data_IF_752951104018
#
_entry.id   IF_752951104018
#
_cell.length_a   1.000
_cell.length_b   1.000
_cell.length_c   1.000
_cell.angle_alpha   90.00
_cell.angle_beta   90.00
_cell.angle_gamma   90.00
#
_symmetry.space_group_name_H-M   'P 1'
#
loop_
_entity.id
_entity.type
_entity.pdbx_description
1 polymer ?
#
# COMPACT_ATOMS: atom_id res chain seq x y z
N UNK A 1 26.57 32.93 50.40
CA UNK A 1 27.41 31.92 50.04
C UNK A 1 26.03 31.19 49.27
N UNK A 2 25.39 31.25 48.48
CA UNK A 2 23.93 30.24 48.56
C UNK A 2 23.22 30.80 46.73
N UNK A 3 24.12 30.33 45.47
CA UNK A 3 23.85 30.33 44.56
C UNK A 3 24.04 29.42 43.47
N UNK A 4 24.32 28.21 44.09
CA UNK A 4 25.07 27.25 43.50
C UNK A 4 24.71 25.74 42.93
N UNK A 5 23.11 25.45 43.47
CA UNK A 5 22.13 24.10 43.48
C UNK A 5 20.85 23.91 43.21
N UNK A 6 21.04 25.29 41.64
CA UNK A 6 19.69 24.70 41.03
C UNK A 6 20.20 24.67 39.46
N UNK A 7 21.07 24.30 38.64
CA UNK A 7 20.87 24.03 37.89
C UNK A 7 21.32 22.70 37.17
N UNK A 8 20.85 21.47 37.75
CA UNK A 8 20.99 20.06 37.60
C UNK A 8 19.88 19.51 37.17
N UNK A 9 18.65 20.37 37.10
CA UNK A 9 17.39 19.46 37.22
C UNK A 9 16.49 19.63 35.93
N UNK A 10 16.96 20.03 35.02
CA UNK A 10 16.06 20.29 33.45
C UNK A 10 16.20 19.62 31.88
N UNK A 11 17.37 18.97 32.34
CA UNK A 11 17.60 18.25 30.67
C UNK A 11 17.61 16.77 30.67
N UNK A 12 16.84 16.36 31.45
CA UNK A 12 16.03 14.82 30.89
C UNK A 12 14.99 14.26 30.35
N UNK A 13 13.85 15.21 29.48
CA UNK A 13 12.77 14.73 29.25
C UNK A 13 12.07 14.82 27.43
N UNK A 14 13.71 14.88 26.74
CA UNK A 14 13.59 15.03 25.38
C UNK A 14 13.94 13.55 24.23
N UNK A 15 13.59 12.28 25.35
CA UNK A 15 14.10 11.43 24.67
C UNK A 15 12.33 9.88 24.92
N UNK A 16 11.39 10.87 24.90
CA UNK A 16 10.54 9.83 24.08
C UNK A 16 10.18 10.14 22.85
N UNK A 17 11.00 9.76 22.30
CA UNK A 17 10.88 9.15 20.99
C UNK A 17 9.64 8.19 20.55
N UNK A 18 8.62 8.34 20.48
CA UNK A 18 7.78 7.68 19.95
C UNK A 18 7.76 7.59 18.69
N UNK A 19 7.93 6.07 18.49
CA UNK A 19 8.25 5.24 16.94
C UNK A 19 6.96 5.53 16.49
N UNK A 20 6.66 6.81 15.63
CA UNK A 20 5.59 7.09 15.11
C UNK A 20 5.14 5.83 13.94
N UNK A 21 4.39 4.84 14.38
CA UNK A 21 3.76 4.28 13.90
C UNK A 21 3.29 4.20 12.78
N UNK A 22 4.61 4.34 11.45
CA UNK A 22 3.67 4.36 10.01
C UNK A 22 2.64 4.26 9.78
N UNK A 23 1.76 4.50 9.53
CA UNK A 23 0.33 4.36 9.06
C UNK A 23 0.17 3.42 7.61
N UNK A 24 -0.55 2.13 7.93
CA UNK A 24 -0.57 1.24 6.94
C UNK A 24 -2.14 1.85 6.06
N UNK A 25 -1.78 2.61 4.91
CA UNK A 25 -2.92 2.99 3.93
C UNK A 25 -3.83 2.08 3.44
N UNK A 26 -4.86 1.60 4.02
CA UNK A 26 -5.86 0.92 3.10
C UNK A 26 -6.54 1.56 1.59
N UNK A 27 -5.75 0.89 0.70
CA UNK A 27 -6.29 1.08 -0.61
C UNK A 27 -7.96 0.20 -0.87
N UNK A 28 -8.78 1.18 -1.94
CA UNK A 28 -10.22 0.30 -2.01
C UNK A 28 -9.71 -0.09 -3.55
N UNK A 29 -9.89 -1.65 -3.38
CA UNK A 29 -10.15 -1.98 -5.41
C UNK A 29 -11.64 -1.42 -5.99
N UNK A 30 -11.47 -1.42 -7.04
CA UNK A 30 -12.97 -1.31 -8.07
C UNK A 30 -12.42 -1.48 -9.57
N UNK A 31 -13.09 -1.57 -10.16
CA UNK A 31 -13.30 -1.81 -11.64
C UNK A 31 -12.82 -0.31 -11.92
N UNK A 32 -11.86 -0.02 -12.99
CA UNK A 32 -11.64 0.96 -14.25
C UNK A 32 -13.05 1.43 -14.61
N UNK A 33 -13.81 0.57 -15.27
CA UNK A 33 -14.72 1.37 -15.56
C UNK A 33 -14.99 2.71 -16.20
N UNK A 34 -13.85 2.65 -17.13
CA UNK A 34 -13.52 3.70 -18.05
C UNK A 34 -13.04 5.26 -17.30
N UNK A 35 -12.45 5.04 -16.08
CA UNK A 35 -12.17 6.11 -15.00
C UNK A 35 -10.22 6.17 -15.82
N UNK A 36 -10.05 7.47 -16.10
CA UNK A 36 -8.53 8.01 -16.34
C UNK A 36 -7.48 7.83 -14.81
N UNK A 37 -7.02 7.71 -15.03
CA UNK A 37 -6.08 7.39 -13.95
C UNK A 37 -5.37 9.19 -13.30
N UNK A 38 -5.67 9.35 -12.01
CA UNK A 38 -5.48 10.59 -11.46
C UNK A 38 -3.74 10.84 -10.84
N UNK A 39 -3.75 9.64 -10.04
CA UNK A 39 -2.67 9.58 -9.60
C UNK A 39 -1.60 7.47 -10.08
N UNK A 40 -0.54 7.41 -9.91
CA UNK A 40 0.09 6.55 -10.10
C UNK A 40 0.94 6.09 -9.14
N UNK A 41 1.45 5.04 -8.39
CA UNK A 41 2.40 4.60 -7.75
C UNK A 41 3.30 3.28 -7.88
N UNK A 42 4.35 3.52 -7.28
CA UNK A 42 4.60 2.28 -7.68
C UNK A 42 4.74 1.33 -6.16
N UNK A 43 4.79 0.16 -6.06
CA UNK A 43 4.54 -0.41 -4.64
C UNK A 43 5.34 -1.13 -4.82
N UNK A 44 6.49 -1.71 -3.88
CA UNK A 44 7.29 -2.64 -3.57
C UNK A 44 6.33 -4.23 -2.60
N UNK A 45 6.01 -4.88 -3.98
CA UNK A 45 5.01 -5.97 -2.86
C UNK A 45 6.11 -6.55 -1.18
N UNK A 46 5.39 -6.62 -0.39
CA UNK A 46 6.13 -7.20 1.06
C UNK A 46 5.41 -8.69 1.26
N UNK A 47 4.01 -8.71 0.92
CA UNK A 47 3.17 -9.88 1.22
C UNK A 47 2.11 -9.95 0.44
N UNK A 48 1.57 -10.95 -0.48
CA UNK A 48 0.74 -11.40 -0.67
C UNK A 48 0.31 -12.81 -0.29
N UNK A 49 -0.97 -12.51 0.52
CA UNK A 49 -1.84 -13.42 1.31
C UNK A 49 -3.08 -13.99 0.59
N UNK A 50 -3.36 -15.16 0.15
CA UNK A 50 -4.54 -15.58 -0.44
C UNK A 50 -5.62 -15.41 1.15
N UNK A 51 -7.02 -14.87 0.50
CA UNK A 51 -8.11 -15.51 1.63
C UNK A 51 -8.54 -16.33 1.04
N UNK A 52 -7.98 -17.57 1.39
CA UNK A 52 -8.47 -18.99 1.34
C UNK A 52 -8.97 -19.00 2.71
N UNK A 53 -10.69 -19.29 2.87
CA UNK A 53 -11.51 -19.66 4.12
C UNK A 53 -10.55 -20.38 4.87
N UNK A 54 -9.71 -20.69 5.77
CA UNK A 54 -8.94 -21.69 6.66
C UNK A 54 -10.23 -21.36 7.87
N UNK A 55 -11.02 -21.93 8.22
CA UNK A 55 -12.27 -21.74 8.79
C UNK A 55 -13.25 -21.21 8.86
N UNK A 56 -14.64 -22.06 7.91
CA UNK A 56 -15.84 -21.46 7.74
C UNK A 56 -16.31 -21.29 9.30
N UNK A 57 -16.51 -20.13 9.96
CA UNK A 57 -17.25 -19.71 10.65
C UNK A 57 -17.32 -18.27 11.18
N UNK A 58 -17.93 -17.29 10.78
CA UNK A 58 -18.19 -15.60 11.18
C UNK A 58 -17.02 -14.53 10.85
N UNK A 59 -17.72 -13.99 10.11
CA UNK A 59 -17.38 -12.27 10.47
C UNK A 59 -16.24 -11.54 9.57
N UNK A 60 -16.84 -10.74 8.31
CA UNK A 60 -16.68 -9.38 8.05
C UNK A 60 -18.05 -9.15 7.12
N UNK A 61 -18.80 -8.22 7.65
CA UNK A 61 -20.19 -8.36 7.12
C UNK A 61 -19.61 -6.78 5.82
N UNK A 62 -18.50 -6.40 5.32
CA UNK A 62 -18.78 -5.47 4.88
C UNK A 62 -17.50 -5.35 3.29
N UNK A 63 -17.24 -6.40 3.08
CA UNK A 63 -16.07 -6.46 1.93
C UNK A 63 -16.03 -7.83 1.08
N UNK A 64 -17.44 -8.62 1.18
CA UNK A 64 -17.64 -9.47 0.17
C UNK A 64 -18.62 -9.35 -0.80
N UNK A 65 -18.45 -8.27 -1.63
CA UNK A 65 -18.87 -8.19 -2.91
C UNK A 65 -18.11 -8.61 -4.39
N UNK A 66 -17.76 -10.17 -4.27
CA UNK A 66 -18.27 -10.21 -5.75
C UNK A 66 -16.91 -10.90 -6.67
N UNK A 67 -15.33 -10.66 -5.46
CA UNK A 67 -14.31 -11.43 -6.85
C UNK A 67 -14.24 -12.91 -6.45
N UNK A 68 -13.56 -13.33 -7.74
CA UNK A 68 -12.91 -14.66 -7.67
C UNK A 68 -12.38 -14.56 -7.20
N UNK A 69 -11.69 -15.80 -6.31
CA UNK A 69 -10.21 -15.65 -5.05
C UNK A 69 -9.63 -14.24 -4.86
N UNK A 70 -9.88 -13.96 -4.06
CA UNK A 70 -9.88 -12.38 -2.78
C UNK A 70 -8.22 -12.64 -2.68
N UNK A 71 -7.39 -12.24 -2.84
CA UNK A 71 -5.91 -11.67 -1.93
C UNK A 71 -5.96 -10.21 -1.43
N UNK A 72 -4.65 -10.48 -0.48
CA UNK A 72 -4.43 -9.26 0.24
C UNK A 72 -3.40 -9.07 -0.25
N UNK A 73 -2.47 -8.14 -0.52
CA UNK A 73 -1.66 -7.31 -1.33
C UNK A 73 -1.45 -6.42 0.04
N UNK A 74 -0.07 -6.38 0.43
CA UNK A 74 1.02 -5.24 1.39
C UNK A 74 2.29 -4.98 0.64
N UNK A 75 2.32 -3.64 0.75
CA UNK A 75 3.63 -3.36 0.21
C UNK A 75 3.88 -1.56 0.50
N UNK A 76 5.06 -1.33 0.36
CA UNK A 76 6.12 -0.23 0.39
C UNK A 76 5.96 0.71 -0.87
N UNK A 77 5.50 2.13 -0.54
CA UNK A 77 5.18 2.97 -1.63
C UNK A 77 6.65 3.57 -1.84
N UNK A 78 6.89 3.54 -2.83
CA UNK A 78 8.29 3.84 -3.48
C UNK A 78 7.94 5.42 -3.79
N UNK A 79 7.11 5.89 -4.79
CA UNK A 79 6.80 7.21 -4.83
C UNK A 79 5.49 7.75 -4.68
N UNK A 80 5.44 8.81 -3.87
CA UNK A 80 4.25 9.60 -2.89
C UNK A 80 4.41 9.70 -1.95
N UNK A 81 3.08 9.71 -1.22
CA UNK A 81 3.10 10.28 0.19
C UNK A 81 2.53 9.38 0.93
N UNK A 82 2.56 8.15 0.62
CA UNK A 82 2.01 7.01 1.66
C UNK A 82 3.29 6.13 1.73
N UNK A 83 3.30 5.42 3.05
CA UNK A 83 4.76 4.74 3.17
C UNK A 83 4.47 3.10 3.06
N UNK A 84 3.71 2.86 3.66
CA UNK A 84 2.35 1.57 3.50
C UNK A 84 1.09 1.19 2.85
N UNK A 85 0.72 0.27 2.11
CA UNK A 85 -0.01 0.19 1.14
C UNK A 85 -0.72 -1.02 1.42
N UNK A 86 -1.79 -1.30 1.62
CA UNK A 86 -2.96 -2.49 2.10
C UNK A 86 -3.88 -2.58 0.78
N UNK A 87 -3.81 -4.00 -0.12
CA UNK A 87 -4.96 -3.69 -0.99
C UNK A 87 -5.71 -5.07 -1.32
N UNK A 88 -7.32 -5.27 -1.55
CA UNK A 88 -7.66 -6.35 -1.54
C UNK A 88 -8.38 -6.19 -3.07
N UNK A 89 -7.97 -7.19 -3.38
CA UNK A 89 -8.23 -7.41 -5.17
C UNK A 89 -8.35 -8.56 -5.75
N UNK A 90 -9.14 -9.26 -6.53
CA UNK A 90 -9.13 -10.73 -7.37
C UNK A 90 -7.81 -10.80 -7.82
N UNK A 91 -7.14 -12.90 -7.38
CA UNK A 91 -6.18 -12.78 -7.77
C UNK A 91 -5.17 -12.34 -9.53
N UNK A 92 -6.65 -12.61 -9.97
CA UNK A 92 -5.73 -12.68 -11.92
C UNK A 92 -5.25 -11.28 -11.63
N UNK A 93 -5.54 -10.03 -11.61
CA UNK A 93 -4.97 -8.87 -11.54
C UNK A 93 -3.84 -8.84 -11.07
N UNK A 94 -2.87 -9.31 -10.21
CA UNK A 94 -2.05 -9.27 -9.40
C UNK A 94 -0.90 -10.61 -10.61
N UNK A 95 -1.63 -11.36 -11.17
CA UNK A 95 -0.85 -12.42 -12.18
C UNK A 95 0.55 -13.20 -11.52
N UNK A 96 1.44 -13.30 -11.71
CA UNK A 96 2.38 -13.96 -11.23
C UNK A 96 3.16 -13.40 -9.77
N UNK A 97 3.00 -11.88 -9.58
CA UNK A 97 3.37 -11.44 -8.74
C UNK A 97 3.99 -11.75 -7.13
N UNK A 98 5.35 -11.59 -6.66
CA UNK A 98 5.33 -11.85 -5.04
C UNK A 98 5.76 -10.70 -4.94
N UNK A 99 6.07 -11.31 -3.52
CA UNK A 99 7.19 -10.11 -2.36
C UNK A 99 8.36 -10.38 -3.34
N UNK A 100 9.11 -8.48 -3.16
CA UNK A 100 9.99 -8.74 -3.82
C UNK A 100 9.45 -7.52 -5.06
N UNK A 101 8.59 -7.80 -5.87
CA UNK A 101 8.34 -7.42 -7.37
C UNK A 101 7.92 -5.86 -7.44
N UNK A 102 7.99 -5.36 -7.93
CA UNK A 102 7.40 -3.65 -8.36
C UNK A 102 6.08 -3.72 -9.13
N UNK A 103 5.18 -3.04 -8.46
CA UNK A 103 3.78 -3.06 -9.06
C UNK A 103 3.68 -1.54 -9.15
N UNK A 104 3.49 -1.13 -10.35
CA UNK A 104 2.46 0.29 -10.58
C UNK A 104 1.02 -0.33 -9.96
N UNK A 105 0.54 1.01 -9.35
CA UNK A 105 -0.84 0.90 -8.81
C UNK A 105 -1.55 2.26 -9.45
N UNK A 106 -2.31 1.69 -10.60
CA UNK A 106 -3.20 3.25 -11.01
C UNK A 106 -4.36 3.84 -9.75
N UNK A 107 -4.49 4.70 -9.58
CA UNK A 107 -5.30 5.45 -8.33
C UNK A 107 -6.61 6.86 -8.89
N UNK A 108 -7.86 6.11 -8.90
CA UNK A 108 -8.74 7.43 -8.54
C UNK A 108 -9.37 7.52 -7.39
N UNK A 109 -9.49 8.82 -7.00
CA UNK A 109 -10.39 9.45 -5.46
C UNK A 109 -9.26 9.32 -4.45
N UNK A 110 -8.03 9.23 -4.90
CA UNK A 110 -6.76 9.11 -3.79
C UNK A 110 -6.58 7.73 -3.53
N UNK A 111 -7.48 7.06 -3.03
CA UNK A 111 -7.32 5.54 -2.13
C UNK A 111 -7.79 4.59 -2.96
N UNK A 112 -8.99 4.89 -4.39
CA UNK A 112 -9.49 3.84 -4.88
C UNK A 112 -8.45 3.20 -6.17
N UNK A 113 -7.84 2.33 -6.42
CA UNK A 113 -7.31 1.43 -6.96
C UNK A 113 -8.29 0.99 -8.03
N UNK A 114 -7.34 1.16 -9.50
CA UNK A 114 -8.56 0.78 -10.51
C UNK A 114 -7.71 -0.43 -11.39
N UNK A 115 -6.40 -0.51 -11.19
CA UNK A 115 -5.37 -0.96 -12.05
C UNK A 115 -4.18 -1.46 -11.36
N UNK A 116 -3.56 -2.56 -11.48
CA UNK A 116 -2.26 -2.99 -10.94
C UNK A 116 -1.70 -3.69 -12.34
N UNK A 117 -0.53 -3.78 -12.39
CA UNK A 117 0.73 -4.16 -13.24
C UNK A 117 1.72 -4.24 -12.82
N UNK A 118 2.59 -5.56 -13.54
CA UNK A 118 4.49 -5.90 -12.42
C UNK A 118 5.07 -4.44 -13.91
N UNK A 119 5.60 -4.13 -12.92
CA UNK A 119 6.68 -3.39 -13.75
C UNK A 119 7.79 -4.07 -14.59
N UNK A 120 7.97 -3.99 -15.28
CA UNK A 120 9.23 -4.66 -16.07
C UNK A 120 10.48 -4.75 -15.47
N UNK A 121 11.08 -6.15 -15.49
CA UNK A 121 12.18 -6.27 -14.63
C UNK A 121 13.65 -5.44 -15.40
N UNK A 122 13.63 -4.89 -16.35
CA UNK A 122 14.77 -3.98 -16.89
C UNK A 122 14.31 -3.11 -17.64
N UNK A 123 13.35 -2.18 -16.70
CA UNK A 123 12.91 -1.21 -16.91
C UNK A 123 13.20 -0.08 -15.34
N UNK A 124 12.99 1.07 -16.21
CA UNK A 124 13.80 2.40 -14.86
C UNK A 124 12.14 2.57 -14.42
N UNK A 125 11.69 1.98 -13.09
CA UNK A 125 10.17 2.31 -12.99
C UNK A 125 10.00 3.52 -12.96
N UNK A 126 9.83 4.47 -12.88
CA UNK A 126 9.46 5.90 -12.33
C UNK A 126 9.58 6.85 -13.88
N UNK A 127 10.81 6.78 -15.24
CA UNK A 127 10.37 6.78 -16.37
C UNK A 127 9.31 5.53 -16.89
N UNK A 128 8.72 4.32 -16.95
CA UNK A 128 8.60 3.54 -17.39
C UNK A 128 6.38 4.16 -17.06
N UNK A 129 6.55 4.23 -15.69
CA UNK A 129 5.34 5.01 -14.69
C UNK A 129 4.68 6.06 -16.02
N UNK A 130 5.68 6.86 -16.27
CA UNK A 130 4.79 8.10 -17.12
C UNK A 130 3.92 7.85 -18.33
N UNK A 131 4.59 6.41 -19.04
CA UNK A 131 3.80 5.89 -20.49
C UNK A 131 2.74 5.26 -19.73
N UNK A 132 3.04 4.21 -18.90
CA UNK A 132 1.94 3.01 -18.03
C UNK A 132 0.60 3.86 -18.05
N UNK A 133 -0.38 3.35 -18.61
CA UNK A 133 -1.94 3.45 -18.49
C UNK A 133 -2.08 1.93 -17.96
N UNK A 134 -3.77 2.46 -17.26
CA UNK A 134 -4.42 0.97 -17.37
C UNK A 134 -4.81 0.89 -18.79
N UNK A 135 -4.10 -0.05 -19.56
CA UNK A 135 -4.80 -0.20 -20.79
C UNK A 135 -6.29 -1.48 -20.49
N UNK A 136 -7.31 -1.29 -21.50
CA UNK A 136 -8.25 -2.18 -21.09
C UNK A 136 -8.25 -3.10 -21.64
N UNK A 137 -7.30 -4.46 -20.40
CA UNK A 137 -7.32 -5.76 -20.94
C UNK A 137 -8.30 -6.26 -21.49
#
# INVERSE_FOLDING_TARGET
MQHRFIYILVLLSMVLGGCAMAGETELRWEWPAERDIQKKLIVEVTEVTSKSGLFGLKKSPSLAQGFPEPVVLKGVVKNGQYETVKLVLPKFELGDAKSGDLLAVGLVEDLVCICVSPVPINSDPDQWLQSWNCTDE
#
